data_IF_713572687815
#
_entry.id   IF_713572687815
#
_cell.length_a   1.000
_cell.length_b   1.000
_cell.length_c   1.000
_cell.angle_alpha   90.00
_cell.angle_beta   90.00
_cell.angle_gamma   90.00
#
_symmetry.space_group_name_H-M   'P 1'
#
loop_
_entity.id
_entity.type
_entity.pdbx_description
1 polymer ?
#
# COMPACT_ATOMS: atom_id res chain seq x y z
N UNK A 1 1.65 24.97 -12.63
CA UNK A 1 1.55 24.57 -14.49
C UNK A 1 0.17 23.59 -14.43
N UNK A 2 -0.87 23.79 -15.41
CA UNK A 2 -2.23 23.11 -15.12
C UNK A 2 -1.57 21.53 -15.81
N UNK A 3 -2.43 20.68 -15.15
CA UNK A 3 -2.53 19.67 -15.50
C UNK A 3 -3.25 19.63 -17.01
N UNK A 4 -3.07 18.36 -17.30
CA UNK A 4 -3.53 18.38 -18.81
C UNK A 4 -4.11 16.81 -19.21
N UNK A 5 -5.15 16.43 -20.01
CA UNK A 5 -6.01 14.89 -20.42
C UNK A 5 -6.61 15.25 -21.10
N UNK A 6 -6.72 13.73 -21.74
CA UNK A 6 -7.70 13.14 -22.90
C UNK A 6 -8.42 11.77 -22.27
N UNK A 7 -9.50 12.21 -22.55
CA UNK A 7 -10.24 10.71 -21.72
C UNK A 7 -10.28 9.31 -23.27
N UNK A 8 -10.12 8.48 -22.19
CA UNK A 8 -9.38 7.24 -22.53
C UNK A 8 -10.48 5.92 -22.22
N UNK A 9 -11.27 5.68 -22.76
CA UNK A 9 -12.55 4.93 -21.61
C UNK A 9 -13.22 5.94 -20.61
N UNK A 10 -12.88 4.70 -19.16
CA UNK A 10 -13.47 5.20 -17.97
C UNK A 10 -11.87 5.69 -17.91
N UNK A 11 -10.28 6.03 -18.17
CA UNK A 11 -9.58 6.14 -17.72
C UNK A 11 -9.44 7.84 -18.43
N UNK A 12 -8.05 8.80 -17.73
CA UNK A 12 -7.30 9.58 -18.18
C UNK A 12 -6.46 9.64 -18.76
N UNK A 13 -5.70 10.27 -19.86
CA UNK A 13 -4.56 10.24 -20.13
C UNK A 13 -3.74 11.58 -19.65
N UNK A 14 -2.74 12.03 -19.49
CA UNK A 14 -2.48 13.30 -18.94
C UNK A 14 -1.24 13.30 -20.01
N UNK A 15 -1.25 14.68 -20.80
CA UNK A 15 -0.76 14.94 -21.78
C UNK A 15 0.34 16.29 -21.46
N UNK A 16 1.25 16.59 -21.95
CA UNK A 16 2.68 17.50 -22.03
C UNK A 16 2.73 18.50 -23.12
N UNK A 17 1.69 17.94 -24.31
CA UNK A 17 2.06 18.73 -25.27
C UNK A 17 1.10 19.90 -25.54
N UNK A 18 0.91 20.45 -24.47
CA UNK A 18 -0.49 21.76 -24.16
C UNK A 18 -1.56 21.51 -24.89
N UNK A 19 -2.11 20.15 -26.02
CA UNK A 19 -3.15 19.72 -25.69
C UNK A 19 -4.27 18.75 -24.96
N UNK A 20 -4.91 18.73 -25.08
CA UNK A 20 -6.20 18.45 -24.05
C UNK A 20 -6.81 19.26 -23.33
N UNK A 21 -7.91 18.52 -22.04
CA UNK A 21 -8.70 19.22 -21.36
C UNK A 21 -7.85 19.75 -20.08
N UNK A 22 -8.04 21.17 -19.08
CA UNK A 22 -7.45 21.15 -18.05
C UNK A 22 -8.11 19.94 -17.19
N UNK A 23 -7.43 19.58 -16.28
CA UNK A 23 -7.64 18.59 -14.96
C UNK A 23 -7.60 19.17 -13.81
N UNK A 24 -9.10 19.55 -13.29
CA UNK A 24 -9.45 19.95 -12.01
C UNK A 24 -8.99 19.09 -11.08
N UNK A 25 -8.03 18.76 -10.33
CA UNK A 25 -7.71 18.12 -8.96
C UNK A 25 -8.18 18.80 -7.98
N UNK A 26 -8.57 18.22 -6.93
CA UNK A 26 -8.63 18.48 -5.30
C UNK A 26 -8.57 17.68 -4.31
N UNK A 27 -8.14 18.25 -2.97
CA UNK A 27 -7.74 17.51 -2.07
C UNK A 27 -8.55 16.24 -1.35
N UNK A 28 -8.58 15.46 -1.09
CA UNK A 28 -8.61 14.33 -0.39
C UNK A 28 -9.97 14.73 0.44
N UNK A 29 -11.24 14.19 0.68
CA UNK A 29 -12.17 14.82 1.78
C UNK A 29 -12.01 13.84 2.72
N UNK A 30 -12.79 14.69 3.85
CA UNK A 30 -12.65 14.40 5.44
C UNK A 30 -13.45 12.55 5.39
N UNK A 31 -12.39 11.35 5.50
CA UNK A 31 -13.07 10.35 5.55
C UNK A 31 -13.51 9.86 6.84
N UNK A 32 -14.81 9.56 6.70
CA UNK A 32 -15.31 8.49 8.29
C UNK A 32 -14.75 7.92 8.47
N UNK A 33 -14.50 7.07 10.02
CA UNK A 33 -13.74 5.84 10.21
C UNK A 33 -14.73 4.86 9.67
N UNK A 34 -14.32 3.20 8.69
CA UNK A 34 -14.86 2.53 8.98
C UNK A 34 -15.66 3.09 6.91
N UNK A 35 -14.94 4.03 6.35
CA UNK A 35 -15.26 4.58 5.02
C UNK A 35 -13.79 4.21 4.05
N UNK A 36 -13.80 3.98 2.85
CA UNK A 36 -13.02 4.60 1.47
C UNK A 36 -13.30 5.97 0.95
N UNK A 37 -12.44 6.31 0.51
CA UNK A 37 -12.57 7.26 -0.32
C UNK A 37 -11.86 6.93 -1.85
N UNK A 38 -12.87 7.35 -2.90
CA UNK A 38 -12.32 6.76 -4.23
C UNK A 38 -12.53 7.82 -5.49
N UNK A 39 -11.60 8.02 -5.98
CA UNK A 39 -12.35 9.29 -7.00
C UNK A 39 -12.11 8.78 -8.16
N UNK A 40 -12.73 9.54 -9.19
CA UNK A 40 -13.28 9.27 -10.84
C UNK A 40 -13.10 10.46 -11.80
N UNK A 41 -11.97 10.15 -12.69
CA UNK A 41 -12.24 12.07 -13.06
C UNK A 41 -12.94 11.85 -14.18
N UNK A 42 -13.91 12.62 -14.14
CA UNK A 42 -15.44 12.97 -14.65
C UNK A 42 -14.99 14.01 -16.16
N UNK A 43 -15.06 13.56 -17.39
CA UNK A 43 -14.85 15.05 -18.41
C UNK A 43 -16.55 15.61 -18.29
N UNK A 44 -16.56 16.93 -18.20
CA UNK A 44 -17.56 17.71 -18.16
C UNK A 44 -17.55 18.76 -19.51
N UNK A 45 -16.85 17.97 -20.12
CA UNK A 45 -17.06 18.83 -21.63
C UNK A 45 -15.50 19.67 -22.09
N UNK A 46 -15.67 20.62 -20.89
CA UNK A 46 -14.77 21.85 -20.79
C UNK A 46 -13.51 21.90 -20.35
N UNK A 47 -13.69 20.63 -19.64
CA UNK A 47 -12.48 19.93 -18.53
C UNK A 47 -12.91 18.99 -17.95
N UNK A 48 -11.77 18.70 -17.19
CA UNK A 48 -12.04 17.03 -16.45
C UNK A 48 -12.04 17.66 -15.00
N UNK A 49 -12.84 16.82 -14.29
CA UNK A 49 -12.92 17.03 -12.47
C UNK A 49 -13.08 15.81 -12.08
N UNK A 50 -12.00 16.05 -10.90
CA UNK A 50 -12.10 15.05 -9.80
C UNK A 50 -13.06 14.87 -9.06
N UNK A 51 -13.92 13.83 -8.97
CA UNK A 51 -15.12 13.70 -8.18
C UNK A 51 -14.68 12.38 -7.27
N UNK A 52 -14.70 12.38 -6.06
CA UNK A 52 -14.38 12.00 -4.86
C UNK A 52 -16.19 11.18 -4.73
N UNK A 53 -15.74 9.92 -3.96
CA UNK A 53 -17.01 9.05 -4.00
C UNK A 53 -16.22 8.31 -2.53
N UNK A 54 -17.13 8.79 -1.17
CA UNK A 54 -16.73 8.16 0.11
C UNK A 54 -17.84 6.95 0.02
N UNK A 55 -17.48 6.00 0.09
CA UNK A 55 -18.46 4.61 0.64
C UNK A 55 -17.82 3.42 2.23
N UNK A 56 -19.04 3.08 2.14
CA UNK A 56 -18.57 2.33 3.63
C UNK A 56 -17.61 1.10 2.82
N UNK A 57 -16.82 1.33 3.86
CA UNK A 57 -15.63 -0.01 3.30
C UNK A 57 -16.02 -1.53 3.61
N UNK A 58 -15.84 -2.29 2.08
CA UNK A 58 -16.19 -3.89 2.09
C UNK A 58 -15.74 -4.82 2.90
N UNK A 59 -16.79 -5.76 3.16
CA UNK A 59 -16.60 -6.83 3.95
C UNK A 59 -15.29 -6.63 4.00
N UNK A 60 -14.68 -7.32 3.00
CA UNK A 60 -13.33 -7.67 2.59
C UNK A 60 -12.41 -7.07 3.14
N UNK A 61 -12.16 -5.61 3.23
CA UNK A 61 -11.51 -4.32 3.70
C UNK A 61 -11.34 -4.55 5.12
N UNK A 62 -12.54 -4.84 5.80
CA UNK A 62 -12.99 -4.83 7.03
C UNK A 62 -12.30 -6.11 7.71
N UNK A 63 -12.51 -7.03 6.95
CA UNK A 63 -11.85 -8.24 7.68
C UNK A 63 -10.14 -8.63 7.13
N UNK A 64 -10.20 -8.14 6.12
CA UNK A 64 -8.39 -7.42 6.00
C UNK A 64 -7.68 -7.14 7.31
N UNK A 65 -8.32 -5.71 7.17
CA UNK A 65 -8.28 -4.68 8.71
C UNK A 65 -8.00 -5.59 9.87
N UNK A 66 -8.89 -6.59 10.02
CA UNK A 66 -8.95 -7.40 11.29
C UNK A 66 -7.92 -8.31 11.56
N UNK A 67 -7.59 -9.24 10.09
CA UNK A 67 -6.73 -10.28 10.01
C UNK A 67 -5.40 -9.84 10.71
N UNK A 68 -4.86 -8.32 10.23
CA UNK A 68 -3.57 -8.10 10.13
C UNK A 68 -3.53 -7.00 11.77
N UNK A 69 -4.33 -6.86 12.32
CA UNK A 69 -4.69 -6.75 13.32
C UNK A 69 -4.19 -7.94 14.55
N UNK A 70 -4.74 -9.11 14.56
CA UNK A 70 -5.07 -9.91 14.72
C UNK A 70 -3.82 -10.92 14.63
N UNK A 71 -2.99 -11.09 13.22
CA UNK A 71 -1.34 -11.65 13.06
C UNK A 71 -0.44 -11.30 13.56
N UNK A 72 -0.38 -9.87 14.49
CA UNK A 72 0.11 -9.48 15.33
C UNK A 72 0.57 -10.24 16.55
N UNK A 73 -0.41 -11.31 16.79
CA UNK A 73 -0.07 -12.13 18.02
C UNK A 73 0.07 -13.40 17.68
N UNK A 74 0.06 -13.81 16.39
CA UNK A 74 0.27 -15.15 15.91
C UNK A 74 1.21 -15.84 16.42
N UNK A 75 1.49 -16.84 17.35
CA UNK A 75 2.80 -17.84 17.18
C UNK A 75 3.13 -17.99 16.09
N UNK A 76 4.61 -18.28 15.77
CA UNK A 76 5.26 -18.29 14.41
C UNK A 76 4.87 -19.30 13.50
N UNK A 77 4.82 -20.75 13.85
CA UNK A 77 3.79 -21.55 12.95
C UNK A 77 2.64 -21.00 12.19
N UNK A 78 1.90 -20.18 12.78
CA UNK A 78 0.66 -19.84 12.13
C UNK A 78 0.78 -18.66 11.83
N UNK A 79 2.13 -17.57 12.05
CA UNK A 79 2.51 -16.36 10.85
C UNK A 79 2.77 -16.82 9.85
N UNK A 80 3.65 -18.13 9.90
CA UNK A 80 3.79 -18.63 8.47
C UNK A 80 3.40 -19.02 7.82
N UNK A 81 2.18 -19.68 8.22
CA UNK A 81 0.92 -19.45 7.22
C UNK A 81 0.46 -18.80 6.41
N UNK A 82 0.62 -17.38 7.01
CA UNK A 82 -0.52 -16.11 6.56
C UNK A 82 0.75 -14.98 6.22
N UNK A 83 1.89 -15.22 5.56
CA UNK A 83 2.90 -14.62 5.54
C UNK A 83 2.49 -13.27 4.75
N UNK A 84 1.16 -13.27 4.42
CA UNK A 84 0.63 -11.95 3.11
C UNK A 84 0.07 -10.79 3.79
N UNK A 85 0.25 -11.42 5.51
CA UNK A 85 -0.94 -10.26 6.62
C UNK A 85 0.18 -9.08 6.84
N UNK A 86 1.45 -9.75 6.83
CA UNK A 86 2.61 -8.67 7.27
C UNK A 86 3.34 -8.13 6.15
N UNK A 87 4.40 -6.75 7.04
CA UNK A 87 4.52 -5.71 5.60
C UNK A 87 5.57 -6.50 5.36
N UNK A 88 5.83 -6.10 3.60
CA UNK A 88 6.52 -6.66 2.61
C UNK A 88 8.25 -6.31 2.94
N UNK A 89 9.53 -6.59 3.41
CA UNK A 89 10.42 -6.29 3.32
C UNK A 89 11.03 -4.76 2.39
N UNK A 90 11.23 -3.86 2.79
CA UNK A 90 11.13 -2.73 1.76
C UNK A 90 12.50 -1.77 2.32
N UNK A 91 13.50 -1.58 1.07
CA UNK A 91 14.80 -1.20 1.64
C UNK A 91 14.39 0.75 1.97
N UNK A 92 13.67 0.97 1.20
CA UNK A 92 13.24 2.64 1.79
C UNK A 92 12.72 2.84 3.13
N UNK A 93 12.25 1.39 4.21
CA UNK A 93 12.11 2.25 5.27
C UNK A 93 13.08 2.68 6.40
N UNK A 94 12.69 3.49 7.22
CA UNK A 94 13.50 4.44 7.97
C UNK A 94 14.12 3.25 8.95
N UNK A 95 14.00 2.07 9.95
CA UNK A 95 14.72 0.88 10.26
C UNK A 95 13.33 -0.14 10.51
N UNK A 96 14.18 -1.07 10.74
CA UNK A 96 13.75 -2.36 11.39
C UNK A 96 13.89 -2.54 12.84
N UNK A 97 12.55 -2.83 13.50
CA UNK A 97 13.25 -3.23 14.74
C UNK A 97 13.10 -4.99 15.08
N UNK A 98 14.01 -5.37 16.38
CA UNK A 98 14.20 -6.29 16.65
C UNK A 98 12.40 -6.75 17.44
N UNK A 99 12.76 -8.58 16.94
CA UNK A 99 11.71 -8.73 16.83
C UNK A 99 9.97 -8.65 16.18
N UNK A 100 10.52 -8.07 14.83
CA UNK A 100 9.68 -7.23 13.75
C UNK A 100 9.46 -8.61 12.84
N UNK A 101 8.33 -8.68 11.86
CA UNK A 101 8.56 -9.68 11.36
C UNK A 101 7.77 -9.21 9.70
N UNK A 102 8.43 -9.55 9.05
CA UNK A 102 8.14 -8.84 7.38
C UNK A 102 8.18 -9.93 6.76
N UNK A 103 7.45 -9.83 5.33
CA UNK A 103 7.28 -10.77 4.79
C UNK A 103 8.10 -10.70 3.44
N UNK A 104 8.67 -11.51 2.77
CA UNK A 104 9.09 -11.34 1.54
C UNK A 104 9.76 -13.02 0.59
N UNK A 105 8.95 -12.83 -0.45
CA UNK A 105 9.00 -13.72 -1.70
C UNK A 105 7.78 -15.31 -1.13
N UNK A 106 7.13 -14.63 -0.35
CA UNK A 106 5.87 -15.00 -0.06
C UNK A 106 6.65 -15.69 1.69
N UNK A 107 7.52 -15.50 2.08
CA UNK A 107 8.25 -16.33 3.23
C UNK A 107 8.16 -15.29 4.50
N UNK A 108 8.31 -15.59 5.75
CA UNK A 108 7.87 -14.50 6.34
C UNK A 108 9.59 -14.65 7.61
N UNK A 109 9.52 -13.42 7.81
CA UNK A 109 11.15 -13.35 8.37
C UNK A 109 11.07 -12.72 9.76
N UNK A 110 12.03 -12.64 11.37
CA UNK A 110 11.85 -12.02 12.15
C UNK A 110 13.49 -11.36 11.86
N UNK A 111 13.32 -10.03 12.25
CA UNK A 111 14.03 -9.24 12.54
C UNK A 111 14.83 -9.62 13.90
N UNK A 112 16.39 -9.96 13.43
CA UNK A 112 17.01 -10.06 14.75
C UNK A 112 17.68 -9.37 15.85
N UNK A 113 17.88 -8.09 14.71
CA UNK A 113 18.63 -7.04 15.26
C UNK A 113 18.04 -5.82 14.53
N UNK A 114 18.03 -4.50 15.58
CA UNK A 114 17.42 -3.08 15.19
C UNK A 114 18.59 -2.84 14.30
N UNK A 115 17.90 -2.60 12.77
CA UNK A 115 18.85 -1.84 12.19
C UNK A 115 18.01 -1.25 11.14
N UNK A 116 18.74 -0.05 9.94
CA UNK A 116 18.24 0.38 8.48
C UNK A 116 18.13 0.01 7.84
N UNK A 117 17.85 -1.03 6.67
CA UNK A 117 17.59 -1.46 5.83
C UNK A 117 18.28 -0.91 4.17
N UNK A 118 19.36 -1.85 3.67
CA UNK A 118 19.88 -1.30 2.65
C UNK A 118 20.15 -2.69 1.50
N UNK A 119 20.42 -2.23 0.57
CA UNK A 119 20.38 -3.00 -0.60
C UNK A 119 21.69 -3.92 -0.07
N UNK A 120 21.42 -5.61 -0.03
CA UNK A 120 22.57 -6.70 0.07
C UNK A 120 22.17 -6.53 1.90
N UNK A 121 21.38 -6.13 2.54
CA UNK A 121 20.41 -6.59 3.78
C UNK A 121 19.02 -7.52 3.91
N UNK A 122 18.89 -8.03 2.61
CA UNK A 122 17.59 -8.48 2.48
C UNK A 122 17.59 -10.15 3.66
N UNK A 123 16.10 -10.23 4.02
CA UNK A 123 15.87 -11.34 4.72
C UNK A 123 16.64 -12.19 4.61
N UNK A 124 16.36 -13.07 3.06
CA UNK A 124 17.22 -14.53 2.42
C UNK A 124 18.79 -14.29 2.55
N UNK A 125 19.24 -13.01 2.11
CA UNK A 125 20.73 -12.42 2.20
C UNK A 125 21.24 -12.77 3.15
N UNK A 126 20.81 -12.27 4.50
CA UNK A 126 21.60 -11.76 5.72
C UNK A 126 20.92 -12.54 7.06
N UNK A 127 21.28 -13.93 7.41
CA UNK A 127 21.16 -14.63 8.18
C UNK A 127 21.43 -13.85 10.08
N UNK A 128 22.27 -12.80 10.03
CA UNK A 128 22.44 -12.46 11.03
C UNK A 128 21.41 -11.02 11.12
N UNK A 129 20.54 -10.48 10.44
CA UNK A 129 20.15 -9.46 10.78
C UNK A 129 18.67 -10.10 10.92
N UNK A 130 17.94 -11.65 9.75
CA UNK A 130 17.02 -12.13 9.78
C UNK A 130 16.74 -13.49 10.16
N UNK A 131 15.82 -14.08 11.06
CA UNK A 131 15.61 -15.30 10.95
C UNK A 131 14.25 -15.49 10.16
N UNK A 132 14.89 -16.74 9.54
CA UNK A 132 12.99 -17.44 9.09
C UNK A 132 12.17 -18.06 9.70
N UNK A 133 10.83 -17.24 9.28
CA UNK A 133 9.87 -18.27 10.27
C UNK A 133 9.05 -19.27 9.38
N UNK A 134 9.51 -20.67 10.12
CA UNK A 134 9.06 -21.68 9.54
C UNK A 134 7.74 -21.85 10.25
N UNK A 135 6.93 -22.80 9.35
CA UNK A 135 5.46 -23.25 9.88
C UNK A 135 5.55 -24.75 10.17
#
# INVERSE_FOLDING_TARGET
>A
MALRGVSVGPSVRLVTDGGGKPVTETDQPEVPVGFAASYTLVDVGERIEQVWSVEPRSRGEDALTVATMAAKSLPDADAAMVPLLYPSWYVGMAEYRAGERVERGGSLYRCLQTHQPRLGTEPEATTSLWEAIEG
#
